data_IF_764911264838
#
_entry.id   IF_764911264838
#
_cell.length_a   1.000
_cell.length_b   1.000
_cell.length_c   1.000
_cell.angle_alpha   90.00
_cell.angle_beta   90.00
_cell.angle_gamma   90.00
#
_symmetry.space_group_name_H-M   'P 1'
#
loop_
_entity.id
_entity.type
_entity.pdbx_description
1 polymer ?
#
# COMPACT_ATOMS: atom_id res chain seq x y z
N UNK A 1 39.58 33.27 -19.20
CA UNK A 1 39.08 31.86 -17.96
C UNK A 1 39.81 31.19 -18.02
N UNK A 2 40.20 30.62 -16.67
CA UNK A 2 40.99 29.43 -17.11
C UNK A 2 40.42 27.93 -16.89
N UNK A 3 40.58 27.09 -17.77
CA UNK A 3 40.21 26.05 -18.04
C UNK A 3 39.94 24.68 -16.60
N UNK A 4 40.60 25.84 -15.56
CA UNK A 4 40.98 24.95 -14.32
C UNK A 4 39.10 25.45 -13.37
N UNK A 5 38.32 26.28 -13.73
CA UNK A 5 37.57 26.85 -13.61
C UNK A 5 36.01 25.98 -13.96
N UNK A 6 36.16 25.42 -15.24
CA UNK A 6 35.50 24.77 -16.25
C UNK A 6 35.18 23.68 -15.47
N UNK A 7 36.37 22.67 -14.65
CA UNK A 7 36.64 21.44 -14.17
C UNK A 7 35.96 21.49 -12.68
N UNK A 8 35.90 22.69 -11.92
CA UNK A 8 35.22 22.46 -10.95
C UNK A 8 33.82 23.11 -10.83
N UNK A 9 33.39 23.44 -11.80
CA UNK A 9 31.79 23.49 -12.04
C UNK A 9 31.01 22.08 -12.86
N UNK A 10 31.58 21.57 -13.48
CA UNK A 10 30.95 19.86 -14.25
C UNK A 10 31.13 18.88 -12.69
N UNK A 11 32.19 18.89 -11.79
CA UNK A 11 32.22 18.06 -10.59
C UNK A 11 30.97 18.18 -9.96
N UNK A 12 30.77 19.62 -9.66
CA UNK A 12 30.07 19.77 -9.05
C UNK A 12 28.18 19.46 -9.03
N UNK A 13 28.49 20.15 -10.43
CA UNK A 13 26.97 19.55 -11.02
C UNK A 13 26.69 17.67 -10.82
N UNK A 14 27.65 16.86 -11.68
CA UNK A 14 27.40 15.37 -11.81
C UNK A 14 27.25 14.82 -9.58
N UNK A 15 27.96 15.32 -8.67
CA UNK A 15 27.45 15.18 -7.68
C UNK A 15 26.43 15.63 -6.98
N UNK A 16 25.99 16.45 -7.37
CA UNK A 16 24.61 17.12 -7.24
C UNK A 16 23.32 16.52 -7.39
N UNK A 17 23.50 15.77 -8.75
CA UNK A 17 22.65 15.18 -9.78
C UNK A 17 22.64 13.52 -9.11
N UNK A 18 23.47 13.26 -8.37
CA UNK A 18 23.93 11.41 -7.55
C UNK A 18 22.89 11.74 -6.66
N UNK A 19 23.03 13.13 -5.52
CA UNK A 19 22.19 12.90 -4.72
C UNK A 19 20.50 13.10 -4.44
N UNK A 20 20.04 13.62 -5.66
CA UNK A 20 18.74 13.65 -5.81
C UNK A 20 18.13 12.15 -6.16
N UNK A 21 18.75 11.67 -6.68
CA UNK A 21 18.42 10.18 -7.68
C UNK A 21 18.26 9.08 -6.38
N UNK A 22 18.61 9.44 -4.99
CA UNK A 22 18.71 7.98 -4.10
C UNK A 22 17.60 8.64 -2.95
N UNK A 23 17.15 9.80 -3.07
CA UNK A 23 16.07 10.08 -1.68
C UNK A 23 14.68 9.48 -2.60
N UNK A 24 13.93 9.58 -3.71
CA UNK A 24 12.93 9.38 -3.81
C UNK A 24 12.29 7.88 -3.61
N UNK A 25 13.28 6.56 -3.41
CA UNK A 25 13.49 5.44 -2.93
C UNK A 25 13.02 5.20 -1.72
N UNK A 26 13.43 6.12 -0.89
CA UNK A 26 13.45 5.76 0.33
C UNK A 26 11.96 6.07 0.82
N UNK A 27 11.35 7.20 0.70
CA UNK A 27 10.95 7.86 0.85
C UNK A 27 8.88 6.51 0.41
N UNK A 28 8.75 5.97 -0.62
CA UNK A 28 8.19 4.81 -0.64
C UNK A 28 8.00 3.57 0.16
N UNK A 29 9.09 3.36 1.13
CA UNK A 29 8.68 2.18 1.73
C UNK A 29 8.66 2.66 3.18
N UNK A 30 9.07 4.12 3.43
CA UNK A 30 8.67 4.23 4.67
C UNK A 30 7.15 4.86 5.02
N UNK A 31 6.19 4.78 3.77
CA UNK A 31 4.66 5.14 4.12
C UNK A 31 4.39 4.26 4.86
N UNK A 32 3.96 2.70 4.42
CA UNK A 32 3.65 1.20 5.24
C UNK A 32 3.88 1.54 6.18
N UNK A 33 5.06 1.30 6.65
CA UNK A 33 5.80 0.65 7.97
C UNK A 33 5.34 2.34 9.01
N UNK A 34 5.33 3.27 8.57
CA UNK A 34 4.68 4.79 9.21
C UNK A 34 3.07 4.68 10.08
N UNK A 35 2.71 4.08 8.79
CA UNK A 35 1.01 3.79 8.89
C UNK A 35 0.61 2.65 9.55
N UNK A 36 0.87 1.46 9.01
CA UNK A 36 0.16 0.09 9.22
C UNK A 36 0.94 -1.07 9.59
N UNK A 37 0.32 -1.91 10.53
CA UNK A 37 1.03 -2.38 11.27
C UNK A 37 1.32 -3.67 10.05
N UNK A 38 2.28 -4.36 9.78
CA UNK A 38 2.29 -6.09 9.03
C UNK A 38 2.09 -7.26 10.12
N UNK A 39 2.50 -6.80 11.40
CA UNK A 39 1.79 -8.17 12.42
C UNK A 39 0.42 -7.70 12.52
N UNK A 40 -0.48 -7.15 12.03
CA UNK A 40 -1.66 -7.09 12.38
C UNK A 40 -2.52 -7.24 11.16
N UNK A 41 -2.75 -8.67 10.69
CA UNK A 41 -3.63 -8.96 9.58
C UNK A 41 -4.66 -8.50 10.00
N UNK A 42 -5.76 -8.34 9.07
CA UNK A 42 -6.98 -7.80 8.65
C UNK A 42 -7.59 -8.65 7.65
N UNK A 43 -8.74 -9.41 7.86
CA UNK A 43 -9.88 -9.96 7.05
C UNK A 43 -10.90 -9.01 7.23
N UNK A 44 -11.35 -8.31 6.53
CA UNK A 44 -12.46 -6.97 6.11
C UNK A 44 -13.99 -8.27 5.18
N UNK A 45 -14.74 -8.11 5.76
CA UNK A 45 -16.35 -8.47 4.91
C UNK A 45 -17.57 -7.78 5.41
N UNK A 46 -17.82 -7.12 4.00
CA UNK A 46 -19.30 -6.30 3.93
C UNK A 46 -19.55 -5.42 2.67
N UNK A 47 -20.48 -4.77 2.55
CA UNK A 47 -20.81 -3.92 1.23
C UNK A 47 -19.77 -2.64 1.30
N UNK A 48 -19.34 -2.62 -0.17
CA UNK A 48 -18.58 -1.11 -0.36
C UNK A 48 -20.21 0.33 -0.41
N UNK A 49 -19.82 0.59 0.44
CA UNK A 49 -20.26 2.02 0.85
C UNK A 49 -20.16 3.31 0.10
N UNK A 50 -18.76 2.91 0.24
CA UNK A 50 -18.16 4.44 -1.18
C UNK A 50 -16.98 3.95 -1.60
N UNK A 51 -17.11 4.19 -3.02
CA UNK A 51 -15.54 4.67 -3.58
C UNK A 51 -14.34 5.77 -3.83
N UNK A 52 -13.48 6.26 -3.64
CA UNK A 52 -12.65 7.43 -3.89
C UNK A 52 -11.38 7.08 -4.54
N UNK A 53 -11.28 7.43 -5.87
CA UNK A 53 -10.65 6.99 -7.20
C UNK A 53 -9.87 8.07 -7.69
N UNK A 54 -8.73 8.41 -6.16
CA UNK A 54 -7.86 9.62 -5.93
C UNK A 54 -6.61 9.26 -6.03
N UNK A 55 -5.36 10.33 -6.47
CA UNK A 55 -4.53 9.60 -6.46
C UNK A 55 -3.62 10.42 -4.89
N UNK A 56 -2.77 10.05 -4.30
CA UNK A 56 -1.76 8.80 -4.82
C UNK A 56 -2.81 7.39 -4.63
N UNK A 57 -3.75 7.60 -3.83
CA UNK A 57 -4.19 6.18 -3.39
C UNK A 57 -5.52 6.00 -3.78
N UNK A 58 -6.05 5.02 -4.15
CA UNK A 58 -7.63 4.87 -4.03
C UNK A 58 -7.95 4.63 -2.69
N UNK A 59 -9.59 4.87 -2.22
CA UNK A 59 -9.79 4.30 -0.95
C UNK A 59 -11.04 3.70 -0.94
N UNK A 60 -11.41 2.57 -0.39
CA UNK A 60 -12.53 1.74 -0.56
C UNK A 60 -13.03 1.93 0.88
N UNK A 61 -14.58 2.12 1.28
CA UNK A 61 -15.32 2.16 2.26
C UNK A 61 -16.22 1.01 2.17
N UNK A 62 -15.90 0.70 3.64
CA UNK A 62 -17.31 -0.50 3.10
C UNK A 62 -17.81 -0.33 5.28
N UNK A 63 -18.98 -1.18 4.79
CA UNK A 63 -19.57 -1.44 6.01
C UNK A 63 -19.10 -3.31 6.72
N UNK A 64 -18.46 -3.11 7.98
CA UNK A 64 -18.13 -4.66 8.34
C UNK A 64 -19.20 -5.13 9.41
N UNK A 65 -19.52 -5.70 9.44
CA UNK A 65 -20.20 -6.55 10.89
C UNK A 65 -19.14 -7.06 11.67
N UNK A 66 -19.24 -6.80 13.26
CA UNK A 66 -18.51 -7.10 14.18
C UNK A 66 -19.19 -8.59 14.54
N UNK A 67 -18.47 -9.64 15.46
CA UNK A 67 -19.00 -10.66 15.71
C UNK A 67 -20.41 -10.27 16.91
N UNK A 68 -20.05 -9.29 17.48
CA UNK A 68 -21.40 -8.69 18.19
C UNK A 68 -22.57 -8.16 17.30
N UNK A 69 -22.34 -8.02 16.10
CA UNK A 69 -23.64 -7.51 15.33
C UNK A 69 -23.41 -6.14 15.25
N UNK A 70 -22.51 -5.62 15.85
CA UNK A 70 -21.95 -3.55 15.28
C UNK A 70 -21.66 -3.82 14.30
N UNK A 71 -22.32 -2.85 13.23
CA UNK A 71 -21.61 -2.20 12.24
C UNK A 71 -20.90 -1.07 12.53
N UNK A 72 -19.32 -1.69 11.67
CA UNK A 72 -18.25 -0.25 11.44
C UNK A 72 -18.13 -0.02 10.15
N UNK A 73 -17.52 1.19 10.46
CA UNK A 73 -17.67 1.89 8.63
C UNK A 73 -15.05 2.12 8.44
N UNK A 74 -15.10 0.87 7.95
CA UNK A 74 -13.94 0.68 7.39
C UNK A 74 -13.74 1.31 6.25
N UNK A 75 -12.19 2.54 6.76
CA UNK A 75 -11.17 2.71 5.23
C UNK A 75 -10.00 1.67 4.76
N UNK A 76 -10.04 1.51 3.66
CA UNK A 76 -9.16 0.34 3.05
C UNK A 76 -8.66 1.38 2.20
N UNK A 77 -7.29 1.28 2.21
CA UNK A 77 -6.41 2.11 1.05
C UNK A 77 -5.95 0.81 0.59
N UNK A 78 -6.00 1.16 -1.43
CA UNK A 78 -5.39 0.48 -2.33
C UNK A 78 -4.24 1.29 -2.67
N UNK A 79 -4.06 0.18 -4.30
CA UNK A 79 -2.98 0.95 -4.75
C UNK A 79 -3.51 2.49 -5.58
N UNK A 80 -2.41 2.94 -6.68
CA UNK A 80 -3.13 4.23 -7.13
C UNK A 80 -4.45 3.51 -7.87
N UNK A 81 -5.04 4.75 -8.34
CA UNK A 81 -6.17 4.24 -9.81
C UNK A 81 -5.42 3.68 -10.92
N UNK A 82 -4.54 4.19 -11.26
CA UNK A 82 -4.25 3.48 -12.31
C UNK A 82 -3.59 2.20 -12.41
N UNK A 83 -2.85 1.64 -11.30
CA UNK A 83 -2.44 0.45 -10.91
C UNK A 83 -3.25 -0.78 -10.58
N UNK A 84 -4.72 -0.26 -9.90
CA UNK A 84 -5.70 -1.06 -9.56
C UNK A 84 -6.52 -1.42 -10.97
N UNK A 85 -6.64 -0.55 -11.76
CA UNK A 85 -7.23 -0.55 -13.27
C UNK A 85 -6.32 -1.91 -14.06
N UNK A 86 -4.83 -1.68 -14.35
CA UNK A 86 -4.62 -2.43 -14.87
C UNK A 86 -4.37 -3.78 -14.11
N UNK A 87 -4.42 -4.28 -12.39
CA UNK A 87 -4.86 -5.00 -12.24
C UNK A 87 -6.18 -5.92 -12.22
N UNK A 88 -7.23 -5.10 -12.95
CA UNK A 88 -8.61 -5.38 -12.96
C UNK A 88 -9.32 -5.32 -11.97
N UNK A 89 -8.97 -4.56 -10.99
CA UNK A 89 -9.61 -3.95 -10.32
C UNK A 89 -10.28 -2.50 -10.73
N UNK A 90 -11.53 -2.26 -11.21
CA UNK A 90 -11.91 -1.26 -11.86
C UNK A 90 -13.36 -0.78 -11.45
N UNK A 91 -13.93 0.51 -11.55
CA UNK A 91 -14.96 0.91 -11.57
C UNK A 91 -15.99 0.19 -11.47
N UNK A 92 -16.45 -0.10 -12.44
CA UNK A 92 -17.26 -1.43 -12.39
C UNK A 92 -17.57 -2.54 -11.55
N UNK A 93 -16.34 -3.28 -11.06
CA UNK A 93 -16.38 -4.18 -10.09
C UNK A 93 -16.46 -3.72 -8.77
N UNK A 94 -16.37 -2.47 -8.46
CA UNK A 94 -15.95 -1.79 -7.06
C UNK A 94 -17.56 -1.19 -6.91
N UNK A 95 -18.66 -1.16 -7.63
CA UNK A 95 -20.07 -0.51 -7.05
C UNK A 95 -20.71 -0.58 -6.03
N UNK A 96 -20.97 0.30 -5.60
CA UNK A 96 -21.40 0.60 -4.30
C UNK A 96 -22.67 -0.51 -3.92
N UNK A 97 -22.56 -1.23 -2.70
CA UNK A 97 -23.66 -2.48 -2.59
C UNK A 97 -23.21 -3.54 -2.73
N UNK A 98 -21.93 -3.78 -3.30
CA UNK A 98 -21.36 -5.37 -3.97
C UNK A 98 -20.69 -5.54 -2.50
N UNK A 99 -20.68 -6.89 -2.14
CA UNK A 99 -20.30 -7.67 -0.80
C UNK A 99 -18.91 -7.79 -1.27
N UNK A 100 -17.84 -7.94 -0.55
CA UNK A 100 -16.33 -8.22 -0.85
C UNK A 100 -15.91 -8.27 0.26
N UNK A 101 -14.96 -9.32 0.12
CA UNK A 101 -13.80 -9.60 1.10
C UNK A 101 -12.74 -9.31 1.09
N UNK A 102 -12.18 -7.92 1.86
CA UNK A 102 -10.67 -7.86 1.85
C UNK A 102 -9.43 -8.23 2.87
N UNK A 103 -8.48 -8.81 2.42
CA UNK A 103 -7.72 -8.88 3.23
C UNK A 103 -5.95 -7.98 3.23
N UNK A 104 -5.62 -7.20 4.46
CA UNK A 104 -4.86 -6.69 4.74
C UNK A 104 -4.16 -6.34 6.04
N UNK A 105 -3.88 -5.23 6.40
CA UNK A 105 -3.27 -4.31 7.68
C UNK A 105 -3.25 -3.78 8.01
N UNK A 106 -4.05 -3.87 9.06
CA UNK A 106 -4.51 -2.87 10.42
C UNK A 106 -3.48 -1.12 10.41
N UNK A 107 -4.31 0.00 10.40
CA UNK A 107 -3.51 0.92 10.73
C UNK A 107 -3.22 1.19 12.30
N UNK A 108 -1.62 1.50 12.43
CA UNK A 108 -1.35 1.33 13.86
C UNK A 108 -1.97 2.59 14.76
N UNK A 109 -2.63 3.46 14.23
CA UNK A 109 -3.28 4.98 15.09
C UNK A 109 -4.46 4.05 15.90
N UNK A 110 -4.89 2.54 15.55
CA UNK A 110 -6.29 2.31 16.11
C UNK A 110 -7.64 2.29 15.78
N UNK A 111 -7.25 3.72 14.28
CA UNK A 111 -8.47 3.64 13.70
C UNK A 111 -9.33 2.43 12.88
N UNK A 112 -10.34 2.65 12.56
CA UNK A 112 -10.87 1.44 11.68
C UNK A 112 -10.42 1.98 9.95
N UNK A 113 -9.06 1.76 9.52
CA UNK A 113 -8.58 1.86 8.79
C UNK A 113 -7.54 0.50 8.23
N UNK A 114 -7.63 0.05 6.99
CA UNK A 114 -6.58 -0.87 6.66
C UNK A 114 -6.07 -0.15 5.40
N UNK A 115 -4.73 -0.87 5.12
CA UNK A 115 -3.88 -1.00 3.72
C UNK A 115 -3.95 -2.39 2.84
N UNK A 116 -4.96 -2.21 1.97
CA UNK A 116 -5.57 -3.70 1.26
C UNK A 116 -4.33 -4.50 0.42
N UNK A 117 -4.77 -5.42 0.62
CA UNK A 117 -3.62 -6.60 -0.06
C UNK A 117 -4.43 -7.04 -1.23
N UNK A 118 -5.47 -7.75 -0.96
CA UNK A 118 -6.06 -8.77 -1.83
C UNK A 118 -7.35 -8.25 -1.47
N UNK A 119 -8.36 -8.39 -2.87
CA UNK A 119 -9.71 -8.14 -2.67
C UNK A 119 -10.56 -9.45 -3.33
N UNK A 120 -11.37 -9.98 -2.43
CA UNK A 120 -11.94 -11.36 -2.99
C UNK A 120 -13.56 -11.19 -3.38
N UNK A 121 -14.08 -11.00 -4.81
CA UNK A 121 -15.66 -10.47 -5.34
C UNK A 121 -16.29 -11.67 -4.53
N UNK A 122 -18.33 -11.60 -5.39
CA UNK A 122 -18.83 -12.17 -4.84
C UNK A 122 -18.85 -13.74 -5.63
N UNK A 123 -18.41 -13.27 -6.46
CA UNK A 123 -17.62 -15.08 -7.89
C UNK A 123 -16.79 -15.66 -7.30
N UNK A 124 -15.88 -15.28 -6.56
CA UNK A 124 -15.06 -15.85 -6.12
C UNK A 124 -13.94 -15.29 -6.52
N UNK A 125 -13.21 -14.69 -7.46
CA UNK A 125 -11.81 -13.99 -7.89
C UNK A 125 -11.78 -13.61 -6.88
N UNK A 126 -9.90 -13.58 -6.37
CA UNK A 126 -9.25 -12.66 -5.95
C UNK A 126 -8.46 -12.03 -6.85
N UNK A 127 -8.18 -10.69 -6.68
CA UNK A 127 -7.55 -9.65 -7.25
C UNK A 127 -6.42 -9.03 -5.85
N UNK A 128 -5.26 -8.53 -6.39
CA UNK A 128 -4.21 -8.06 -5.93
C UNK A 128 -4.66 -6.37 -5.96
N UNK A 129 -5.09 -5.59 -4.62
CA UNK A 129 -5.08 -4.26 -4.60
C UNK A 129 -4.65 -3.54 -3.83
N UNK A 130 -3.21 -3.83 -3.41
CA UNK A 130 -1.96 -3.31 -3.56
C UNK A 130 -1.80 -2.38 -4.62
N UNK A 131 -0.21 -1.78 -4.47
CA UNK A 131 0.83 -1.22 -5.09
C UNK A 131 2.14 -1.53 -4.63
N UNK A 132 3.24 -1.72 -5.46
CA UNK A 132 4.69 -0.99 -5.12
C UNK A 132 4.57 -0.16 -4.21
N UNK A 133 3.92 1.10 -4.34
CA UNK A 133 4.34 2.29 -3.38
C UNK A 133 3.53 2.40 -2.22
N UNK A 134 2.32 1.29 -1.70
CA UNK A 134 1.64 0.92 -0.36
C UNK A 134 2.68 0.09 0.11
N UNK A 135 3.55 -0.21 -0.31
CA UNK A 135 4.37 -1.36 0.60
C UNK A 135 3.63 -2.73 1.21
N UNK A 136 2.42 -2.57 0.96
CA UNK A 136 2.00 -3.71 1.55
C UNK A 136 2.57 -5.06 0.70
N UNK A 137 2.87 -5.75 1.79
CA UNK A 137 3.76 -7.19 1.17
C UNK A 137 2.85 -8.14 0.84
N UNK A 138 3.09 -8.67 -0.50
CA UNK A 138 2.60 -10.10 -1.18
C UNK A 138 2.22 -10.86 -0.60
N UNK A 139 3.71 -11.37 0.01
CA UNK A 139 3.86 -12.42 0.85
C UNK A 139 3.30 -12.15 2.27
N UNK A 140 2.95 -10.83 2.93
CA UNK A 140 2.73 -11.05 4.32
C UNK A 140 3.83 -10.83 5.31
N UNK A 141 5.12 -11.01 4.64
CA UNK A 141 6.33 -10.07 5.37
C UNK A 141 6.57 -8.94 5.13
N UNK A 142 7.03 -8.38 6.21
CA UNK A 142 7.33 -7.13 6.53
C UNK A 142 8.61 -6.13 5.69
N UNK A 143 8.37 -5.74 4.29
CA UNK A 143 9.53 -5.60 3.85
C UNK A 143 10.62 -4.98 4.28
N UNK A 144 10.46 -4.42 5.42
CA UNK A 144 11.42 -3.63 6.31
C UNK A 144 12.06 -5.02 7.51
N UNK A 145 11.63 -6.20 7.66
CA UNK A 145 12.17 -7.16 8.63
C UNK A 145 13.09 -7.41 8.07
N UNK A 146 13.99 -7.34 8.92
CA UNK A 146 15.90 -7.91 8.63
C UNK A 146 15.50 -9.36 8.44
N UNK A 147 16.38 -10.07 7.63
CA UNK A 147 16.39 -10.77 7.35
C UNK A 147 16.56 -11.76 9.14
N UNK A 148 16.22 -12.86 9.78
CA UNK A 148 16.32 -13.57 10.80
C UNK A 148 17.69 -14.09 10.33
N UNK A 149 18.60 -13.79 11.65
CA UNK A 149 19.51 -14.79 11.14
C UNK A 149 19.78 -16.47 11.24
N UNK A 150 20.29 -16.68 10.30
CA UNK A 150 20.31 -18.09 10.14
C UNK A 150 21.25 -18.59 11.27
N UNK A 151 19.72 -19.51 12.56
CA UNK A 151 20.81 -20.19 13.48
C UNK A 151 21.43 -20.90 13.28
N UNK A 152 22.91 -21.43 13.88
CA UNK A 152 23.88 -22.01 13.54
C UNK A 152 23.31 -23.47 13.45
N UNK A 153 23.58 -23.97 12.29
CA UNK A 153 23.12 -25.07 11.72
C UNK A 153 23.62 -26.11 11.88
N UNK A 154 22.73 -27.32 13.17
CA UNK A 154 22.71 -28.39 13.67
C UNK A 154 23.95 -29.00 12.40
#
# INVERSE_FOLDING_TARGET
>A
MSLKLWMGVAGAAVLGAALVGHGARLLAHHAFSAEFDAKAPVTLRGPITKVEWINPHAWIHMEVKTPAGKSETWMVEGGTPNTLQRGGVTRDSLKVGTVIVVSGYKAKDGRLRANGRDITYPDGRTLFMGSSGTGAPKDGRDPNEKPKPKGPGL
#
